data_IF_112957997735
#
_entry.id   IF_112957997735
#
_cell.length_a   1.000
_cell.length_b   1.000
_cell.length_c   1.000
_cell.angle_alpha   90.00
_cell.angle_beta   90.00
_cell.angle_gamma   90.00
#
_symmetry.space_group_name_H-M   'P 1'
#
loop_
_entity.id
_entity.type
_entity.pdbx_description
1 polymer ?
#
# COMPACT_ATOMS: atom_id res chain seq x y z
N UNK A 1 -7.88 -6.69 -13.38
CA UNK A 1 -8.03 -4.92 -12.11
C UNK A 1 -7.63 -6.02 -10.89
N UNK A 2 -6.80 -5.28 -10.07
CA UNK A 2 -7.31 -5.87 -8.60
C UNK A 2 -8.41 -5.31 -7.82
N UNK A 3 -8.87 -6.58 -7.15
CA UNK A 3 -10.21 -6.20 -6.55
C UNK A 3 -9.95 -4.62 -5.56
N UNK A 4 -11.44 -3.63 -5.62
CA UNK A 4 -11.43 -2.67 -4.76
C UNK A 4 -12.90 -2.65 -4.47
N UNK A 5 -13.10 -2.46 -2.81
CA UNK A 5 -14.20 -2.05 -1.82
C UNK A 5 -15.35 -1.48 -2.79
N UNK A 6 -15.38 -0.99 -4.19
CA UNK A 6 -16.11 -0.04 -4.08
C UNK A 6 -17.10 -0.96 -5.61
N UNK A 7 -16.58 -1.56 -5.96
CA UNK A 7 -17.04 -2.43 -7.47
C UNK A 7 -16.78 -4.01 -7.29
N UNK A 8 -18.04 -4.63 -7.99
CA UNK A 8 -17.41 -6.13 -8.12
C UNK A 8 -16.20 -6.26 -9.44
N UNK A 9 -15.59 -7.44 -8.97
CA UNK A 9 -14.74 -7.80 -10.03
C UNK A 9 -15.05 -9.06 -10.57
N UNK A 10 -15.64 -9.21 -12.42
CA UNK A 10 -15.95 -10.22 -12.16
C UNK A 10 -14.48 -11.76 -12.12
N UNK A 11 -14.86 -12.46 -12.63
CA UNK A 11 -14.35 -13.64 -12.01
C UNK A 11 -14.36 -14.82 -11.11
N UNK A 12 -14.08 -16.12 -11.03
CA UNK A 12 -14.75 -16.98 -10.54
C UNK A 12 -14.09 -17.19 -8.97
N UNK A 13 -15.12 -16.55 -8.42
CA UNK A 13 -14.49 -16.67 -6.69
C UNK A 13 -15.74 -17.57 -6.24
N UNK A 14 -14.86 -18.06 -4.75
CA UNK A 14 -14.89 -19.35 -4.39
C UNK A 14 -16.60 -18.06 -3.05
N UNK A 15 -16.42 -16.99 -3.07
CA UNK A 15 -17.40 -16.21 -2.10
C UNK A 15 -17.42 -14.98 -2.93
N UNK A 16 -18.74 -14.09 -2.99
CA UNK A 16 -19.01 -12.74 -3.54
C UNK A 16 -19.94 -12.34 -2.09
N UNK A 17 -19.30 -11.23 -1.82
CA UNK A 17 -19.67 -10.38 -0.81
C UNK A 17 -20.57 -9.18 -1.43
N UNK A 18 -21.38 -8.37 -0.47
CA UNK A 18 -22.03 -7.40 -1.07
C UNK A 18 -21.48 -5.97 -1.07
N UNK A 19 -21.86 -5.09 -2.01
CA UNK A 19 -20.85 -3.81 -2.33
C UNK A 19 -21.59 -2.51 -2.20
N UNK A 20 -21.42 -1.86 -1.58
CA UNK A 20 -19.92 -1.50 -1.38
C UNK A 20 -19.57 -1.98 0.27
N UNK A 21 -18.19 -2.40 0.26
CA UNK A 21 -17.89 -2.55 1.85
C UNK A 21 -17.90 -1.67 2.49
N UNK A 22 -18.76 -1.92 3.71
CA UNK A 22 -18.44 -0.41 4.58
C UNK A 22 -16.89 -0.35 4.90
N UNK A 23 -16.30 1.30 5.23
CA UNK A 23 -15.34 1.31 5.66
C UNK A 23 -14.50 0.22 6.86
N UNK A 24 -15.56 0.74 8.13
CA UNK A 24 -15.63 -0.45 9.24
C UNK A 24 -15.18 -2.09 9.04
N UNK A 25 -16.37 -2.73 7.87
CA UNK A 25 -15.80 -4.25 7.50
C UNK A 25 -14.27 -3.78 7.24
N UNK A 26 -13.90 -3.24 5.90
CA UNK A 26 -12.84 -3.30 5.20
C UNK A 26 -11.74 -3.44 6.09
N UNK A 27 -11.56 -2.40 7.55
CA UNK A 27 -10.83 -2.04 8.33
C UNK A 27 -11.00 -3.30 9.39
N UNK A 28 -11.53 -3.99 9.18
CA UNK A 28 -11.49 -5.41 10.21
C UNK A 28 -10.93 -6.29 9.70
N UNK A 29 -11.48 -6.49 8.42
CA UNK A 29 -10.83 -7.80 7.47
C UNK A 29 -9.42 -7.04 7.47
N UNK A 30 -8.93 -6.39 7.22
CA UNK A 30 -7.49 -6.28 6.90
C UNK A 30 -6.72 -6.43 8.36
N UNK A 31 -6.89 -5.75 9.69
CA UNK A 31 -6.99 -5.78 10.80
C UNK A 31 -6.83 -6.97 11.80
N UNK A 32 -7.17 -8.11 10.76
CA UNK A 32 -7.42 -9.64 11.09
C UNK A 32 -6.72 -10.74 9.65
N UNK A 33 -6.44 -10.02 9.15
CA UNK A 33 -5.37 -10.75 7.85
C UNK A 33 -4.35 -11.31 8.02
N UNK A 34 -4.11 -11.80 7.27
CA UNK A 34 -2.27 -12.43 6.93
C UNK A 34 -1.56 -11.84 6.22
N UNK A 35 -2.17 -10.47 5.55
CA UNK A 35 -1.57 -9.97 4.88
C UNK A 35 -2.52 -8.72 3.91
N UNK A 36 -1.64 -7.73 3.37
CA UNK A 36 -2.92 -6.96 2.50
C UNK A 36 -1.93 -6.93 0.56
N UNK A 37 -2.48 -7.25 -0.05
CA UNK A 37 -1.92 -6.96 -1.47
C UNK A 37 -3.16 -5.36 -2.23
N UNK A 38 -2.45 -4.50 -2.86
CA UNK A 38 -3.66 -4.00 -3.66
C UNK A 38 -2.55 -2.31 -3.45
N UNK A 39 -3.74 -1.36 -4.19
CA UNK A 39 -3.33 -0.23 -4.54
C UNK A 39 -4.09 1.19 -3.93
N UNK A 40 -5.02 0.68 -2.88
CA UNK A 40 -5.61 1.97 -2.38
C UNK A 40 -4.55 2.21 -0.75
N UNK A 41 -4.65 3.72 -0.79
CA UNK A 41 -4.11 4.32 -0.04
C UNK A 41 -4.39 3.81 1.47
N UNK A 42 -5.97 4.00 1.93
CA UNK A 42 -6.31 3.61 3.14
C UNK A 42 -5.68 2.34 3.63
N UNK A 43 -6.34 1.37 2.86
CA UNK A 43 -5.93 -0.33 3.60
C UNK A 43 -4.18 -0.36 3.55
N UNK A 44 -3.06 0.24 2.98
CA UNK A 44 -1.99 0.66 3.46
C UNK A 44 -1.82 1.05 4.77
N UNK A 45 -2.62 2.46 4.99
CA UNK A 45 -2.49 2.97 6.43
C UNK A 45 -2.92 2.03 7.21
N UNK A 46 -3.83 1.60 6.82
CA UNK A 46 -4.40 0.51 8.16
C UNK A 46 -3.77 -0.60 8.36
N UNK A 47 -2.97 -1.52 7.02
CA UNK A 47 -2.40 -2.26 7.26
C UNK A 47 -0.69 -2.02 8.06
N UNK A 48 -0.49 -0.76 7.62
CA UNK A 48 1.32 -0.56 8.44
C UNK A 48 0.25 0.03 10.02
N UNK A 49 -0.60 0.45 10.31
CA UNK A 49 -1.26 0.82 11.33
C UNK A 49 -1.31 -0.66 12.63
N UNK A 50 -1.32 -1.62 11.83
CA UNK A 50 -2.37 -3.11 12.81
C UNK A 50 -0.65 -3.37 12.46
N UNK A 51 -0.06 -3.56 11.78
CA UNK A 51 1.16 -3.86 12.23
C UNK A 51 1.01 -5.18 10.98
N UNK A 52 0.28 -5.40 10.57
CA UNK A 52 -0.20 -6.62 9.69
C UNK A 52 0.87 -6.29 8.09
N UNK A 53 1.36 -7.51 7.41
CA UNK A 53 2.01 -7.33 6.40
C UNK A 53 1.05 -6.77 5.50
N UNK A 54 2.53 -6.00 3.63
CA UNK A 54 1.60 -5.53 3.00
C UNK A 54 2.87 -5.06 2.21
N UNK A 55 2.01 -5.33 0.67
CA UNK A 55 2.64 -5.40 -0.66
C UNK A 55 1.60 -3.99 -1.72
N UNK A 56 1.80 -2.89 -1.72
CA UNK A 56 1.66 -1.37 -2.02
C UNK A 56 2.25 -1.15 -3.34
N UNK A 57 0.84 -1.77 -4.48
CA UNK A 57 1.17 -1.53 -5.95
C UNK A 57 0.60 0.39 -6.05
N UNK A 58 1.85 1.19 -6.55
CA UNK A 58 1.63 2.09 -7.48
C UNK A 58 1.14 2.51 -8.47
N UNK A 59 0.30 2.57 -8.77
CA UNK A 59 -0.29 3.49 -9.90
C UNK A 59 0.10 5.08 -11.22
N UNK A 60 0.11 5.31 -9.51
CA UNK A 60 0.51 6.86 -9.53
C UNK A 60 1.50 7.76 -9.50
N UNK A 61 2.82 7.09 -9.96
CA UNK A 61 4.17 7.12 -10.04
C UNK A 61 4.58 7.93 -11.21
N UNK A 62 4.58 9.38 -11.41
CA UNK A 62 5.06 10.42 -11.90
C UNK A 62 6.52 9.96 -12.29
N UNK A 63 6.86 9.70 -13.58
CA UNK A 63 8.18 9.98 -14.11
C UNK A 63 8.67 11.20 -14.34
N UNK A 64 9.53 11.93 -13.05
CA UNK A 64 10.29 12.96 -13.09
C UNK A 64 10.95 13.72 -14.26
N UNK A 65 10.89 14.78 -14.43
CA UNK A 65 11.64 15.57 -15.10
C UNK A 65 13.27 15.40 -14.88
N UNK A 66 13.85 15.03 -15.77
CA UNK A 66 15.66 14.52 -15.11
C UNK A 66 16.61 15.37 -14.57
N UNK A 67 15.82 16.74 -14.67
CA UNK A 67 17.03 18.08 -14.00
C UNK A 67 16.70 18.16 -12.39
N UNK A 68 15.40 18.17 -12.14
CA UNK A 68 15.21 18.31 -10.45
C UNK A 68 15.57 17.60 -9.34
N UNK A 69 16.16 15.96 -10.44
CA UNK A 69 17.01 15.10 -8.86
C UNK A 69 15.97 14.59 -7.95
N UNK A 70 14.21 14.82 -7.85
CA UNK A 70 13.56 14.86 -7.09
C UNK A 70 13.04 13.59 -6.98
N UNK A 71 13.50 12.48 -6.06
CA UNK A 71 12.83 10.64 -5.88
C UNK A 71 11.71 10.57 -5.76
N UNK A 72 10.87 10.05 -6.30
CA UNK A 72 9.45 9.59 -6.46
C UNK A 72 8.48 10.37 -5.68
N UNK A 73 7.07 10.59 -6.11
CA UNK A 73 6.40 11.47 -5.40
C UNK A 73 4.96 11.22 -5.08
N UNK A 74 4.93 9.88 -4.71
CA UNK A 74 3.44 9.40 -4.42
C UNK A 74 3.42 9.23 -2.93
N UNK A 75 2.42 9.51 -2.30
CA UNK A 75 1.57 9.00 -0.86
C UNK A 75 2.20 8.30 -0.60
N UNK A 76 2.05 6.85 -1.32
CA UNK A 76 2.51 5.65 -0.81
C UNK A 76 3.70 5.18 -0.86
N UNK A 77 4.64 6.29 -2.09
CA UNK A 77 6.08 5.85 -1.48
C UNK A 77 6.52 6.83 -0.66
N UNK A 78 6.15 7.93 -0.58
CA UNK A 78 6.59 8.43 1.20
C UNK A 78 6.36 8.30 2.37
N UNK A 79 5.46 7.28 2.02
CA UNK A 79 4.50 6.39 3.57
C UNK A 79 5.62 5.21 3.69
N UNK A 80 5.68 4.55 2.71
CA UNK A 80 6.61 3.43 2.70
C UNK A 80 8.13 3.96 3.24
N UNK A 81 8.75 5.27 2.70
CA UNK A 81 10.03 5.31 2.92
C UNK A 81 10.60 6.09 4.34
N UNK A 82 9.07 6.59 4.35
CA UNK A 82 8.84 7.16 6.25
C UNK A 82 8.84 6.26 7.12
N UNK A 83 8.39 5.28 6.95
CA UNK A 83 8.46 3.88 7.86
C UNK A 83 9.76 2.79 7.58
N UNK A 84 10.30 3.25 6.53
CA UNK A 84 11.01 2.29 6.24
C UNK A 84 11.01 0.80 5.60
N UNK A 85 9.69 1.11 5.02
CA UNK A 85 9.28 -0.36 4.48
C UNK A 85 9.29 -0.22 2.84
N UNK A 86 9.85 0.18 2.51
CA UNK A 86 10.05 0.69 0.84
C UNK A 86 10.35 -0.69 -0.20
N UNK A 87 11.00 -1.53 0.47
CA UNK A 87 10.61 -2.86 -0.26
C UNK A 87 8.99 -3.41 -0.46
N UNK A 88 8.34 -2.89 0.35
CA UNK A 88 6.88 -3.37 0.39
C UNK A 88 5.91 -2.42 -0.93
N UNK A 89 6.36 -1.34 -0.99
CA UNK A 89 6.64 -0.73 -2.44
C UNK A 89 6.53 -1.21 -3.53
N UNK A 90 5.76 -1.11 -4.80
CA UNK A 90 5.93 -1.77 -5.90
C UNK A 90 5.63 -0.59 -7.23
N UNK A 91 6.31 -0.12 -7.72
CA UNK A 91 5.56 0.58 -9.31
C UNK A 91 4.73 -0.33 -9.70
N UNK A 92 3.88 -0.19 -10.17
CA UNK A 92 3.06 -0.94 -11.03
C UNK A 92 3.01 -1.32 -12.18
N UNK A 93 3.72 -0.13 -13.05
CA UNK A 93 3.66 0.30 -14.24
C UNK A 93 5.55 -0.68 -14.77
N UNK A 94 6.17 -0.93 -13.64
CA UNK A 94 7.34 -1.36 -13.77
C UNK A 94 7.91 -2.80 -13.31
N UNK A 95 6.45 -2.74 -12.68
CA UNK A 95 6.87 -4.10 -11.60
C UNK A 95 6.86 -5.51 -12.76
N UNK A 96 7.70 -6.29 -12.47
CA UNK A 96 8.00 -7.45 -13.19
C UNK A 96 8.52 -8.66 -12.87
N UNK A 97 7.96 -8.89 -11.58
CA UNK A 97 7.29 -9.84 -10.44
C UNK A 97 6.16 -10.69 -10.54
N UNK A 98 5.75 -12.20 -10.63
CA UNK A 98 5.10 -12.62 -11.01
C UNK A 98 3.78 -12.78 -9.57
N UNK A 99 2.67 -13.33 -9.64
CA UNK A 99 1.61 -12.57 -8.65
C UNK A 99 2.12 -13.76 -7.66
N UNK A 100 2.58 -14.78 -8.14
CA UNK A 100 3.30 -15.98 -7.12
C UNK A 100 4.10 -15.28 -6.13
N UNK A 101 5.86 -14.95 -6.83
CA UNK A 101 6.49 -14.41 -5.99
C UNK A 101 6.11 -12.86 -5.27
N UNK A 102 5.27 -12.42 -5.53
CA UNK A 102 4.54 -11.44 -5.16
C UNK A 102 4.12 -12.13 -3.33
N UNK A 103 3.30 -13.16 -3.74
CA UNK A 103 2.53 -13.63 -2.53
C UNK A 103 3.90 -14.06 -1.48
N UNK A 104 4.81 -15.06 -2.21
CA UNK A 104 6.06 -15.65 -1.11
C UNK A 104 6.70 -14.47 -0.70
N UNK A 105 7.11 -13.29 -1.14
CA UNK A 105 7.45 -12.18 -0.22
C UNK A 105 6.52 -11.34 0.63
N UNK A 106 5.27 -11.40 0.17
CA UNK A 106 4.30 -11.40 1.63
C UNK A 106 4.06 -12.11 2.88
N UNK A 107 3.73 -13.62 2.18
CA UNK A 107 3.95 -14.63 3.54
C UNK A 107 5.74 -14.64 4.25
N UNK A 108 6.54 -14.31 3.76
CA UNK A 108 7.66 -14.24 4.16
C UNK A 108 7.91 -12.95 5.37
N UNK A 109 7.10 -11.90 5.62
CA UNK A 109 7.05 -10.81 6.35
C UNK A 109 6.19 -11.24 7.50
N UNK A 110 6.96 -10.77 8.89
CA UNK A 110 6.55 -11.08 9.88
C UNK A 110 5.20 -10.09 10.72
N UNK A 111 4.14 -9.84 11.13
CA UNK A 111 3.67 -8.72 11.14
C UNK A 111 4.66 -8.06 12.41
N UNK A 112 4.44 -6.46 12.65
CA UNK A 112 4.98 -5.75 13.12
C UNK A 112 4.34 -4.49 13.78
N UNK A 113 3.54 -4.21 14.55
CA UNK A 113 3.12 -3.72 15.68
C UNK A 113 3.68 -2.20 16.26
N UNK A 114 4.91 -2.16 15.74
CA UNK A 114 5.71 -1.47 16.24
C UNK A 114 6.63 -0.47 15.32
N UNK A 115 6.17 -0.85 13.86
CA UNK A 115 6.61 0.14 12.42
C UNK A 115 6.34 1.75 12.54
N UNK A 116 5.02 1.61 13.33
CA UNK A 116 4.34 3.67 13.51
C UNK A 116 5.50 4.13 14.23
N UNK A 117 6.54 3.23 15.96
CA UNK A 117 7.24 3.73 16.33
C UNK A 117 8.87 4.22 15.96
N UNK A 118 8.82 3.44 14.61
CA UNK A 118 9.91 3.08 13.34
C UNK A 118 10.18 4.44 12.62
N UNK A 119 9.33 5.94 12.40
CA UNK A 119 9.34 6.45 11.47
C UNK A 119 10.59 7.49 11.40
N UNK A 120 11.39 7.31 10.65
CA UNK A 120 12.61 7.73 9.78
C UNK A 120 11.84 9.47 9.58
N UNK A 121 12.78 10.48 10.17
CA UNK A 121 12.56 11.82 10.08
C UNK A 121 12.91 11.80 8.47
N UNK A 122 11.87 11.54 7.43
CA UNK A 122 12.43 12.14 6.27
C UNK A 122 12.11 13.28 5.52
N UNK A 123 12.60 14.26 5.19
CA UNK A 123 12.40 15.69 5.32
C UNK A 123 11.20 15.86 4.12
N UNK A 124 10.36 17.16 4.31
CA UNK A 124 9.12 16.52 4.12
C UNK A 124 9.04 17.84 3.08
N UNK A 125 8.89 16.95 2.41
CA UNK A 125 7.78 17.81 0.65
C UNK A 125 6.17 17.39 0.80
N UNK A 126 6.00 16.48 1.76
CA UNK A 126 4.44 15.46 2.64
C UNK A 126 4.00 16.63 3.45
N UNK A 127 4.05 16.89 4.13
CA UNK A 127 3.45 17.71 5.29
C UNK A 127 2.77 18.58 3.97
N UNK A 128 3.61 19.73 3.65
CA UNK A 128 3.25 20.93 2.34
C UNK A 128 2.37 20.27 1.68
N UNK A 129 2.43 19.19 0.93
CA UNK A 129 1.25 18.41 0.17
C UNK A 129 -0.42 18.25 0.67
N UNK A 130 -0.12 17.78 2.57
CA UNK A 130 -1.43 17.56 2.98
C UNK A 130 -1.89 18.60 3.21
N UNK A 131 -1.41 19.92 4.01
CA UNK A 131 -1.96 21.04 4.15
C UNK A 131 -1.98 21.67 3.27
N UNK A 132 -1.23 21.80 2.11
CA UNK A 132 -1.57 22.77 0.47
C UNK A 132 -1.20 24.05 1.18
N UNK A 133 0.32 24.34 1.99
CA UNK A 133 1.17 25.27 2.13
C UNK A 133 2.37 25.24 1.51
#
# INVERSE_FOLDING_TARGET
MLPTPESKIEGDFDFIIDYPISPEDWFLWITHSSGYIGMRFHPIIVSLFNGVPFIAFDHYVKKYFKFLRIQQSSKTYDLCLRYGVLNNWKDLKNELSTPVSILENLLAQKPDKNLIRKSKPVFVNSLKRIVGI
#
